data_IF_458405914128
#
_entry.id   IF_458405914128
#
_cell.length_a   1.000
_cell.length_b   1.000
_cell.length_c   1.000
_cell.angle_alpha   90.00
_cell.angle_beta   90.00
_cell.angle_gamma   90.00
#
_symmetry.space_group_name_H-M   'P 1'
#
loop_
_entity.id
_entity.type
_entity.pdbx_description
1 polymer ?
#
# COMPACT_ATOMS: atom_id res chain seq x y z
N UNK A 1 -6.95 26.15 -20.74
CA UNK A 1 -7.02 24.57 -21.18
C UNK A 1 -8.69 24.18 -20.77
N UNK A 2 -9.32 23.26 -21.70
CA UNK A 2 -10.27 22.83 -21.27
C UNK A 2 -10.60 21.78 -19.95
N UNK A 3 -11.66 21.59 -19.65
CA UNK A 3 -12.30 20.57 -18.89
C UNK A 3 -11.89 19.30 -19.35
N UNK A 4 -12.29 18.72 -20.31
CA UNK A 4 -11.36 17.49 -20.80
C UNK A 4 -10.10 17.44 -20.77
N UNK A 5 -9.39 17.80 -21.37
CA UNK A 5 -7.98 18.29 -21.33
C UNK A 5 -7.55 18.20 -19.94
N UNK A 6 -7.66 19.06 -18.71
CA UNK A 6 -7.90 18.80 -17.25
C UNK A 6 -8.46 17.58 -16.67
N UNK A 7 -9.29 16.98 -17.37
CA UNK A 7 -9.45 15.54 -16.81
C UNK A 7 -8.63 14.26 -17.48
N UNK A 8 -8.55 14.64 -18.59
CA UNK A 8 -7.39 13.64 -19.05
C UNK A 8 -6.12 13.36 -18.78
N UNK A 9 -5.73 14.80 -18.28
CA UNK A 9 -4.11 14.91 -17.68
C UNK A 9 -4.22 14.21 -16.15
N UNK A 10 -5.25 14.30 -15.39
CA UNK A 10 -5.84 13.75 -14.13
C UNK A 10 -6.00 12.38 -13.69
N UNK A 11 -5.84 12.44 -15.03
CA UNK A 11 -6.09 10.37 -14.79
C UNK A 11 -4.70 9.89 -15.36
N UNK A 12 -3.92 10.51 -16.07
CA UNK A 12 -2.76 10.16 -16.52
C UNK A 12 -2.00 10.00 -15.20
N UNK A 13 -2.07 10.97 -14.55
CA UNK A 13 -0.82 11.37 -13.64
C UNK A 13 -1.45 10.50 -11.93
N UNK A 14 -2.56 9.84 -12.22
CA UNK A 14 -3.15 8.91 -11.20
C UNK A 14 -2.81 7.61 -11.68
N UNK A 15 -2.92 7.17 -13.17
CA UNK A 15 -2.22 5.97 -13.71
C UNK A 15 -0.62 5.66 -13.29
N UNK A 16 -0.16 7.29 -13.45
CA UNK A 16 1.24 7.29 -13.09
C UNK A 16 1.38 6.92 -11.47
N UNK A 17 0.53 7.45 -10.68
CA UNK A 17 0.87 7.26 -9.20
C UNK A 17 0.53 5.99 -8.86
N UNK A 18 -0.43 4.98 -9.52
CA UNK A 18 -0.61 3.84 -8.92
C UNK A 18 0.30 2.90 -9.30
N UNK A 19 1.28 3.27 -10.20
CA UNK A 19 2.42 2.24 -10.94
C UNK A 19 3.53 2.70 -9.72
N UNK A 20 3.84 3.61 -8.98
CA UNK A 20 4.41 3.75 -8.19
C UNK A 20 4.42 3.09 -7.29
N UNK A 21 2.82 2.47 -6.87
CA UNK A 21 2.84 1.80 -5.59
C UNK A 21 3.64 0.70 -4.97
N UNK A 22 3.96 0.29 -3.82
CA UNK A 22 4.62 -1.23 -4.20
C UNK A 22 3.29 -2.40 -3.83
N UNK A 23 2.67 -2.06 -4.87
CA UNK A 23 1.94 -3.26 -5.24
C UNK A 23 2.48 -4.12 -6.60
N UNK A 24 2.25 -5.45 -6.92
CA UNK A 24 1.81 -6.07 -8.19
C UNK A 24 1.11 -5.17 -9.27
N UNK A 25 1.62 -4.96 -10.22
CA UNK A 25 1.11 -4.44 -11.64
C UNK A 25 -0.24 -4.72 -11.37
N UNK A 26 -0.63 -6.14 -11.41
CA UNK A 26 -1.76 -7.07 -11.78
C UNK A 26 -2.90 -6.52 -10.86
N UNK A 27 -2.80 -5.89 -9.67
CA UNK A 27 -3.86 -4.89 -8.23
C UNK A 27 -3.79 -3.83 -9.02
N UNK A 28 -2.30 -3.03 -9.39
CA UNK A 28 -2.60 -1.60 -9.39
C UNK A 28 -3.41 -1.57 -10.80
N UNK A 29 -3.84 -1.83 -11.53
CA UNK A 29 -4.46 -1.82 -12.72
C UNK A 29 -5.90 -1.71 -12.38
N UNK A 30 -6.32 -2.34 -11.58
CA UNK A 30 -7.91 -2.29 -11.13
C UNK A 30 -8.38 -1.35 -9.98
N UNK A 31 -7.36 -0.63 -9.52
CA UNK A 31 -7.95 0.25 -8.65
C UNK A 31 -8.64 1.67 -9.13
N UNK A 32 -9.71 1.69 -8.12
CA UNK A 32 -10.62 2.94 -8.55
C UNK A 32 -9.43 3.82 -8.05
N UNK A 33 -10.21 5.50 -8.36
CA UNK A 33 -9.41 6.66 -8.29
C UNK A 33 -9.37 7.18 -6.66
N UNK A 34 -10.20 6.77 -6.34
CA UNK A 34 -10.46 6.85 -4.61
C UNK A 34 -9.18 6.30 -4.05
N UNK A 35 -9.34 4.57 -4.03
CA UNK A 35 -8.30 3.44 -3.39
C UNK A 35 -7.11 3.54 -4.00
N UNK A 36 -6.35 4.42 -4.86
CA UNK A 36 -5.12 5.46 -5.66
C UNK A 36 -4.74 6.00 -4.58
N UNK A 37 -5.35 7.33 -4.53
CA UNK A 37 -5.29 8.40 -2.99
C UNK A 37 -5.01 7.71 -1.99
N UNK A 38 -5.67 6.94 -1.53
CA UNK A 38 -5.88 6.24 0.05
C UNK A 38 -4.67 5.34 0.32
N UNK A 39 -4.50 4.72 -0.46
CA UNK A 39 -3.12 4.01 -0.45
C UNK A 39 -2.08 4.56 -0.88
N UNK A 40 -2.09 5.42 -1.73
CA UNK A 40 -0.99 6.77 -1.59
C UNK A 40 -0.99 7.41 -0.68
N UNK A 41 -1.59 8.09 0.46
CA UNK A 41 -1.74 8.58 1.80
C UNK A 41 -1.26 7.98 2.85
N UNK A 42 -1.81 6.59 2.67
CA UNK A 42 -1.33 5.34 4.09
C UNK A 42 0.16 5.28 3.63
N UNK A 43 0.72 5.10 2.58
CA UNK A 43 1.87 4.63 2.09
C UNK A 43 3.12 5.45 2.50
N UNK A 44 2.73 7.08 2.40
CA UNK A 44 3.48 7.89 2.58
C UNK A 44 3.18 8.48 3.98
N UNK A 45 2.67 7.81 4.91
CA UNK A 45 2.57 7.68 6.48
C UNK A 45 2.83 7.24 6.93
N UNK A 46 2.90 5.78 6.16
CA UNK A 46 3.70 4.44 7.12
C UNK A 46 4.95 4.84 6.87
N UNK A 47 5.65 5.74 5.44
CA UNK A 47 7.05 5.98 5.15
C UNK A 47 7.86 6.79 6.09
N UNK A 48 6.59 7.69 6.65
CA UNK A 48 7.26 8.90 7.74
C UNK A 48 7.55 8.36 8.90
N UNK A 49 7.42 7.19 9.44
CA UNK A 49 7.31 6.49 10.20
C UNK A 49 8.57 5.38 10.45
N UNK A 50 8.09 5.03 9.16
CA UNK A 50 9.57 3.48 8.99
C UNK A 50 10.10 4.03 7.60
N UNK A 51 11.20 5.13 7.58
CA UNK A 51 11.86 5.31 6.50
C UNK A 51 12.56 4.45 5.91
N UNK A 52 13.06 4.36 4.75
CA UNK A 52 13.63 3.76 3.58
C UNK A 52 15.13 3.79 4.73
N UNK A 53 15.37 2.07 4.97
CA UNK A 53 16.77 1.86 5.25
C UNK A 53 17.98 1.15 4.39
N UNK A 54 18.85 2.29 3.63
CA UNK A 54 19.84 1.85 3.18
C UNK A 54 20.71 0.45 3.25
N UNK A 55 20.46 -0.60 3.93
CA UNK A 55 20.84 -1.73 4.48
C UNK A 55 21.02 -2.70 3.47
N UNK A 56 22.53 -3.10 3.20
CA UNK A 56 22.58 -4.20 2.53
C UNK A 56 21.72 -5.61 2.82
N UNK A 57 21.24 -5.87 4.06
CA UNK A 57 20.99 -6.72 4.41
C UNK A 57 19.27 -6.64 4.17
N UNK A 58 18.54 -6.01 3.37
CA UNK A 58 17.19 -5.83 3.54
C UNK A 58 16.39 -7.50 2.83
N UNK A 59 17.14 -8.54 1.91
CA UNK A 59 16.42 -9.31 1.73
C UNK A 59 16.22 -10.62 2.53
N UNK A 60 17.34 -10.33 3.70
CA UNK A 60 17.42 -11.81 4.94
C UNK A 60 16.25 -10.89 5.60
N UNK A 61 15.99 -9.82 5.69
CA UNK A 61 15.10 -8.65 6.50
C UNK A 61 13.43 -9.27 5.66
N UNK A 62 13.64 -9.07 4.73
CA UNK A 62 11.95 -9.54 3.99
C UNK A 62 11.44 -10.98 4.23
N UNK A 63 12.54 -11.65 3.99
CA UNK A 63 12.20 -12.97 4.08
C UNK A 63 12.38 -13.74 5.39
N UNK A 64 12.68 -13.11 6.98
CA UNK A 64 12.38 -13.17 7.94
C UNK A 64 11.03 -12.52 8.26
N UNK A 65 10.95 -11.76 7.97
CA UNK A 65 8.97 -10.91 7.91
C UNK A 65 8.23 -11.54 7.02
N UNK A 66 8.45 -12.38 5.94
CA UNK A 66 7.10 -13.41 5.44
C UNK A 66 7.21 -14.82 6.63
N UNK A 67 8.19 -15.21 7.11
CA UNK A 67 8.18 -16.53 8.08
C UNK A 67 7.39 -16.07 9.29
N UNK A 68 7.48 -14.82 10.00
CA UNK A 68 7.00 -14.41 11.27
C UNK A 68 5.57 -14.50 10.51
N UNK A 69 5.22 -13.49 10.03
CA UNK A 69 3.52 -13.55 8.98
C UNK A 69 3.16 -14.87 8.85
N UNK A 70 3.60 -15.64 8.42
CA UNK A 70 3.04 -16.74 8.24
C UNK A 70 2.85 -17.91 9.46
N UNK A 71 3.65 -17.71 10.24
CA UNK A 71 3.81 -18.03 12.09
C UNK A 71 2.71 -17.51 12.76
N UNK A 72 2.15 -16.26 12.46
CA UNK A 72 1.57 -15.78 13.31
C UNK A 72 -0.09 -16.08 12.99
N UNK A 73 -0.79 -17.05 14.03
CA UNK A 73 -2.01 -16.93 14.17
C UNK A 73 -3.27 -15.59 14.12
N UNK A 74 -2.67 -15.03 13.03
CA UNK A 74 -3.44 -13.20 12.81
C UNK A 74 -2.81 -12.35 11.91
N UNK A 75 -3.03 -11.33 11.85
CA UNK A 75 -2.33 -10.20 11.28
C UNK A 75 -2.39 -9.24 11.86
N UNK A 76 -1.45 -8.75 10.67
CA UNK A 76 -1.06 -6.94 11.61
C UNK A 76 -1.36 -5.90 11.17
N UNK A 77 -1.72 -5.17 12.27
CA UNK A 77 -2.42 -3.68 11.70
C UNK A 77 -1.52 -2.65 11.79
N UNK A 78 -1.35 -1.50 11.11
CA UNK A 78 -0.81 -0.47 12.07
C UNK A 78 -1.94 0.81 11.66
N UNK A 79 -1.80 1.22 12.54
CA UNK A 79 -2.66 2.39 13.27
C UNK A 79 -2.25 3.97 13.26
N UNK A 80 -2.44 4.85 12.76
CA UNK A 80 -2.31 5.95 13.31
C UNK A 80 -2.44 6.73 14.80
N UNK A 81 -2.10 7.77 15.50
CA UNK A 81 -2.66 8.39 16.49
C UNK A 81 -3.95 8.33 16.62
N UNK A 82 -4.56 8.73 15.37
CA UNK A 82 -6.41 8.59 15.15
C UNK A 82 -7.03 7.48 15.01
N UNK A 83 -6.09 6.57 14.66
CA UNK A 83 -6.97 5.45 14.55
C UNK A 83 -7.07 5.19 13.17
N UNK A 84 -6.37 6.14 11.66
CA UNK A 84 -6.61 5.81 10.51
C UNK A 84 -5.50 4.68 10.02
N UNK A 85 -6.00 3.80 9.65
CA UNK A 85 -5.31 2.27 8.86
C UNK A 85 -4.13 3.31 7.67
N UNK A 86 -3.15 3.00 8.42
CA UNK A 86 -1.81 2.68 7.63
C UNK A 86 -1.13 1.83 7.07
N UNK A 87 -1.49 0.37 7.50
CA UNK A 87 -1.06 -0.38 6.94
C UNK A 87 -1.50 -1.97 7.34
N UNK A 88 -2.09 -3.16 6.75
CA UNK A 88 -2.91 -4.17 7.33
C UNK A 88 -1.75 -5.39 6.25
N UNK A 89 -1.49 -6.56 6.64
CA UNK A 89 -0.92 -7.72 6.20
C UNK A 89 -2.23 -8.56 5.55
N UNK A 90 -1.55 -9.04 3.96
CA UNK A 90 -2.39 -9.93 4.03
C UNK A 90 -3.15 -10.81 4.11
N UNK A 91 -2.37 -11.50 5.29
CA UNK A 91 -2.92 -12.56 6.28
C UNK A 91 -4.56 -11.97 6.67
N UNK A 92 -4.60 -11.00 7.02
CA UNK A 92 -6.05 -10.45 7.34
C UNK A 92 -7.54 -10.61 6.36
N UNK A 93 -6.84 -10.86 5.24
CA UNK A 93 -8.47 -11.94 4.33
C UNK A 93 -8.55 -13.27 4.52
N UNK A 94 -7.43 -14.26 5.38
CA UNK A 94 -7.43 -15.07 5.71
C UNK A 94 -8.68 -15.50 6.70
N UNK A 95 -8.64 -14.15 8.17
CA UNK A 95 -9.27 -14.31 9.22
C UNK A 95 -10.33 -13.20 9.07
N UNK A 96 -10.57 -12.45 8.04
CA UNK A 96 -11.37 -11.27 7.91
C UNK A 96 -12.50 -11.70 6.69
N UNK A 97 -11.42 -12.19 5.86
CA UNK A 97 -12.23 -12.52 4.49
C UNK A 97 -12.52 -11.22 3.29
N UNK A 98 -11.56 -9.49 3.73
CA UNK A 98 -11.11 -8.44 3.37
C UNK A 98 -10.34 -8.40 2.74
N UNK A 99 -9.77 -8.07 1.38
CA UNK A 99 -8.93 -7.53 0.72
C UNK A 99 -8.17 -6.34 1.37
N UNK A 100 -6.54 -5.94 1.30
CA UNK A 100 -5.78 -5.27 2.07
C UNK A 100 -5.68 -4.08 0.68
N UNK A 101 -6.33 -4.67 -0.21
CA UNK A 101 -6.22 -3.39 -1.24
C UNK A 101 -7.89 -3.13 -1.62
#
# INVERSE_FOLDING_TARGET
MSARSRRDLENRELESLAQCLPLAAAITFQLDKASIVRLTSAYLALRNVFPPQNNNKQIETIAIGSFLLQTLDGFVLILDATGKMMYVSETASVHLGLSQV
#
